data_IF_500921608366
#
_entry.id   IF_500921608366
#
_cell.length_a   1.000
_cell.length_b   1.000
_cell.length_c   1.000
_cell.angle_alpha   90.00
_cell.angle_beta   90.00
_cell.angle_gamma   90.00
#
_symmetry.space_group_name_H-M   'P 1'
#
loop_
_entity.id
_entity.type
_entity.pdbx_description
1 polymer ?
#
# COMPACT_ATOMS: atom_id res chain seq x y z
N UNK A 1 8.97 -10.30 13.28
CA UNK A 1 7.41 -10.56 12.51
C UNK A 1 7.34 -10.72 11.01
N UNK A 2 7.58 -12.21 11.23
CA UNK A 2 6.79 -12.70 9.70
C UNK A 2 5.09 -13.52 10.30
N UNK A 3 4.85 -13.46 11.41
CA UNK A 3 3.84 -13.59 11.82
C UNK A 3 2.57 -12.99 11.92
N UNK A 4 2.86 -11.86 11.88
CA UNK A 4 1.38 -10.87 11.94
C UNK A 4 0.61 -10.77 10.39
N UNK A 5 -0.73 -10.97 10.49
CA UNK A 5 -1.32 -10.70 9.27
C UNK A 5 -1.51 -8.96 8.28
N UNK A 6 0.00 -9.06 7.97
CA UNK A 6 0.15 -7.60 7.53
C UNK A 6 0.22 -7.78 6.06
N UNK A 7 -0.59 -7.13 5.25
CA UNK A 7 -0.19 -6.84 3.85
C UNK A 7 0.87 -5.94 3.67
N UNK A 8 2.30 -5.93 2.85
CA UNK A 8 3.02 -4.70 2.82
C UNK A 8 2.91 -4.45 1.28
N UNK A 9 2.78 -3.72 1.12
CA UNK A 9 2.86 -2.76 -0.52
C UNK A 9 4.03 -2.10 -0.59
N UNK A 10 5.17 -2.40 -1.73
CA UNK A 10 6.35 -1.73 -1.87
C UNK A 10 5.96 -1.38 -3.82
N UNK A 11 6.83 -0.29 -3.91
CA UNK A 11 6.71 0.10 -5.23
C UNK A 11 8.65 0.20 -5.49
N UNK A 12 8.80 0.36 -7.03
CA UNK A 12 10.75 1.19 -7.15
C UNK A 12 10.08 1.62 -8.35
N UNK A 13 10.99 2.83 -8.61
CA UNK A 13 11.18 4.27 -9.67
C UNK A 13 11.66 5.00 -9.07
N UNK A 14 12.41 5.11 -10.40
CA UNK A 14 13.19 6.80 -10.58
C UNK A 14 12.84 8.14 -9.92
N UNK A 15 11.59 8.40 -10.24
CA UNK A 15 10.15 9.48 -9.58
C UNK A 15 9.96 9.30 -8.32
N UNK A 16 10.74 9.49 -6.57
CA UNK A 16 10.13 9.03 -5.66
C UNK A 16 8.77 9.29 -5.38
N UNK A 17 8.24 10.96 -6.08
CA UNK A 17 6.78 11.39 -5.52
C UNK A 17 6.06 10.01 -6.14
N UNK A 18 6.32 9.98 -7.15
CA UNK A 18 5.47 8.63 -8.43
C UNK A 18 5.44 7.59 -7.42
N UNK A 19 6.39 6.91 -6.71
CA UNK A 19 6.31 5.95 -6.01
C UNK A 19 5.68 6.11 -4.51
N UNK A 20 5.74 7.44 -4.12
CA UNK A 20 4.92 7.51 -3.15
C UNK A 20 3.72 7.76 -3.19
N UNK A 21 3.02 8.38 -4.22
CA UNK A 21 1.42 8.55 -4.84
C UNK A 21 0.87 7.31 -5.32
N UNK A 22 1.89 6.19 -5.84
CA UNK A 22 1.32 5.22 -5.89
C UNK A 22 1.14 3.66 -4.78
N UNK A 23 1.67 4.22 -3.72
CA UNK A 23 2.08 3.14 -2.67
C UNK A 23 1.04 3.29 -1.66
N UNK A 24 0.58 4.88 -1.69
CA UNK A 24 -0.45 5.52 -0.77
C UNK A 24 -1.71 5.34 -1.77
N UNK A 25 -2.03 5.36 -2.58
CA UNK A 25 -3.55 5.08 -3.59
C UNK A 25 -3.88 3.33 -3.37
N UNK A 26 -2.94 2.85 -3.98
CA UNK A 26 -2.90 1.26 -3.11
C UNK A 26 -3.38 0.80 -1.82
N UNK A 27 -2.75 1.58 -0.66
CA UNK A 27 -3.12 1.59 0.92
C UNK A 27 -4.24 2.00 0.72
N UNK A 28 -4.85 3.12 0.47
CA UNK A 28 -5.78 3.79 0.37
C UNK A 28 -7.06 2.54 -0.07
N UNK A 29 -6.87 1.89 -1.11
CA UNK A 29 -8.07 1.37 -1.44
C UNK A 29 -8.13 -0.39 -0.58
N UNK A 30 -7.04 -0.58 -0.04
CA UNK A 30 -7.10 -1.96 -0.03
C UNK A 30 -7.54 -1.50 1.98
N UNK A 31 -7.53 -0.36 2.51
CA UNK A 31 -8.24 0.39 3.94
C UNK A 31 -9.66 0.01 3.84
N UNK A 32 -9.95 1.00 2.50
CA UNK A 32 -11.64 1.45 1.97
C UNK A 32 -12.03 -0.08 1.75
N UNK A 33 -11.54 -1.13 0.95
CA UNK A 33 -11.80 -2.52 1.03
C UNK A 33 -12.43 -3.38 2.65
N UNK A 34 -11.09 -2.98 3.44
CA UNK A 34 -11.39 -3.59 4.57
C UNK A 34 -12.41 -3.46 5.25
N UNK A 35 -12.67 -1.61 5.17
CA UNK A 35 -13.77 -1.37 5.52
C UNK A 35 -15.45 -1.39 5.78
N UNK A 36 -15.45 -2.05 4.52
CA UNK A 36 -16.40 -1.92 3.75
C UNK A 36 -17.34 -3.88 3.85
N UNK A 37 -16.43 -4.61 4.73
CA UNK A 37 -16.46 -5.74 4.46
C UNK A 37 -16.74 -6.07 6.43
#
# INVERSE_FOLDING_TARGET
>A
SGTEPLIRVMAEGDDPQLVEAVVNDIVGILQETRSAA
#
